data_IF_105094165021
#
_entry.id   IF_105094165021
#
_cell.length_a   1.000
_cell.length_b   1.000
_cell.length_c   1.000
_cell.angle_alpha   90.00
_cell.angle_beta   90.00
_cell.angle_gamma   90.00
#
_symmetry.space_group_name_H-M   'P 1'
#
loop_
_entity.id
_entity.type
_entity.pdbx_description
1 polymer ?
#
# COMPACT_ATOMS: atom_id res chain seq x y z
N UNK A 1 -43.70 -1.66 -13.68
CA UNK A 1 -42.58 -2.63 -13.40
C UNK A 1 -41.47 -1.90 -12.62
N UNK A 2 -41.87 -1.30 -10.92
CA UNK A 2 -40.21 -0.63 -10.43
C UNK A 2 -39.70 -1.76 -10.37
N UNK A 3 -38.16 -1.33 -11.10
CA UNK A 3 -37.07 -2.94 -10.16
C UNK A 3 -36.68 -2.24 -8.95
N UNK A 4 -36.45 -3.03 -7.95
CA UNK A 4 -36.34 -2.20 -6.31
C UNK A 4 -34.82 -2.33 -6.10
N UNK A 5 -33.89 -1.62 -7.12
CA UNK A 5 -32.47 -1.76 -7.09
C UNK A 5 -31.92 -1.53 -5.80
N UNK A 6 -31.42 -2.30 -4.96
CA UNK A 6 -31.04 -1.38 -3.57
C UNK A 6 -29.13 -0.99 -4.22
N UNK A 7 -29.15 0.68 -4.25
CA UNK A 7 -28.08 1.37 -4.34
C UNK A 7 -26.74 0.97 -3.65
N UNK A 8 -26.19 0.08 -3.89
CA UNK A 8 -24.61 -0.69 -3.68
C UNK A 8 -23.74 0.38 -3.62
N UNK A 9 -22.61 0.64 -2.32
CA UNK A 9 -21.89 1.74 -2.66
C UNK A 9 -20.39 1.63 -3.54
N UNK A 10 -20.33 2.54 -3.72
CA UNK A 10 -19.24 2.50 -5.43
C UNK A 10 -18.12 1.80 -5.31
N UNK A 11 -17.93 1.40 -4.29
CA UNK A 11 -16.51 0.61 -3.93
C UNK A 11 -17.19 -1.41 -4.36
N UNK A 12 -18.45 -1.53 -4.53
CA UNK A 12 -18.82 -2.86 -4.61
C UNK A 12 -19.55 -3.34 -6.05
N UNK A 13 -19.65 -1.86 -6.61
CA UNK A 13 -20.24 -1.93 -8.20
C UNK A 13 -19.83 -3.07 -9.07
N UNK A 14 -19.78 -4.10 -9.81
CA UNK A 14 -18.87 -5.06 -10.48
C UNK A 14 -19.86 -4.86 -11.94
N UNK A 15 -19.12 -5.17 -13.18
CA UNK A 15 -19.57 -5.19 -14.24
C UNK A 15 -21.20 -5.69 -14.33
N UNK A 16 -21.41 -6.93 -14.28
CA UNK A 16 -23.27 -7.17 -13.58
C UNK A 16 -24.26 -6.30 -13.06
N UNK A 17 -23.44 -5.81 -12.09
CA UNK A 17 -24.73 -4.75 -11.48
C UNK A 17 -24.69 -3.42 -12.55
N UNK A 18 -24.20 -2.97 -13.33
CA UNK A 18 -24.04 -2.16 -14.39
C UNK A 18 -25.18 -2.59 -15.91
N UNK A 19 -24.64 -3.89 -16.00
CA UNK A 19 -25.48 -4.91 -16.78
C UNK A 19 -26.46 -5.33 -16.53
N UNK A 20 -27.08 -5.59 -15.16
CA UNK A 20 -28.46 -5.00 -14.73
C UNK A 20 -29.46 -4.13 -14.89
N UNK A 21 -28.35 -2.98 -15.35
CA UNK A 21 -29.41 -1.32 -15.09
C UNK A 21 -29.57 -1.21 -16.47
N UNK A 22 -28.74 -2.04 -17.66
CA UNK A 22 -29.34 -1.65 -19.03
C UNK A 22 -30.89 -2.15 -19.21
N UNK A 23 -31.72 -1.46 -19.44
CA UNK A 23 -33.26 -1.87 -19.83
C UNK A 23 -32.86 -3.33 -20.39
N UNK A 24 -34.16 -4.09 -20.05
CA UNK A 24 -34.30 -5.16 -20.98
C UNK A 24 -34.24 -4.98 -22.36
N UNK A 25 -35.48 -4.26 -22.77
CA UNK A 25 -35.35 -4.30 -24.54
C UNK A 25 -34.23 -3.58 -25.03
N UNK A 26 -33.00 -3.30 -24.80
CA UNK A 26 -31.49 -2.83 -24.93
C UNK A 26 -30.73 -4.33 -25.23
N UNK A 27 -30.86 -5.15 -23.96
CA UNK A 27 -30.09 -6.41 -23.84
C UNK A 27 -30.50 -7.56 -24.88
N UNK A 28 -31.80 -7.26 -24.79
CA UNK A 28 -32.60 -8.45 -25.71
C UNK A 28 -32.17 -8.06 -27.17
N UNK A 29 -31.54 -6.71 -27.81
CA UNK A 29 -31.16 -6.91 -29.28
C UNK A 29 -29.64 -6.77 -29.59
N UNK A 30 -29.27 -6.98 -28.11
CA UNK A 30 -27.60 -7.60 -28.45
C UNK A 30 -27.31 -9.08 -28.71
N UNK A 31 -26.54 -9.34 -29.44
CA UNK A 31 -26.20 -10.27 -29.68
C UNK A 31 -24.98 -11.00 -28.34
N UNK A 32 -24.95 -12.15 -28.43
CA UNK A 32 -24.13 -12.62 -27.13
C UNK A 32 -22.56 -12.58 -27.38
N UNK A 33 -21.96 -11.88 -28.40
CA UNK A 33 -20.79 -11.17 -28.69
C UNK A 33 -20.63 -9.69 -28.71
N UNK A 34 -21.80 -9.00 -28.91
CA UNK A 34 -22.03 -7.29 -28.71
C UNK A 34 -21.96 -7.56 -26.90
N UNK A 35 -23.35 -8.69 -26.65
CA UNK A 35 -23.02 -8.38 -25.18
C UNK A 35 -21.62 -8.63 -24.24
N UNK A 36 -21.08 -9.24 -24.85
CA UNK A 36 -19.72 -9.44 -24.61
C UNK A 36 -18.32 -8.68 -24.38
N UNK A 37 -18.51 -8.02 -25.75
CA UNK A 37 -17.79 -6.26 -25.86
C UNK A 37 -18.38 -5.27 -24.67
N UNK A 38 -19.65 -5.34 -24.24
CA UNK A 38 -20.26 -4.41 -24.01
C UNK A 38 -19.68 -4.82 -22.15
N UNK A 39 -19.61 -5.65 -21.77
CA UNK A 39 -18.68 -5.98 -20.41
C UNK A 39 -17.61 -6.16 -20.41
N UNK A 40 -16.94 -5.96 -21.14
CA UNK A 40 -15.50 -5.81 -21.57
C UNK A 40 -15.39 -4.28 -21.31
N UNK A 41 -16.08 -3.13 -21.92
CA UNK A 41 -16.15 -1.92 -21.93
C UNK A 41 -16.52 -1.15 -20.68
N UNK A 42 -17.65 -2.27 -20.31
CA UNK A 42 -17.88 -1.48 -18.59
C UNK A 42 -16.37 -1.62 -17.47
N UNK A 43 -15.99 -3.12 -17.64
CA UNK A 43 -14.97 -3.51 -16.63
C UNK A 43 -13.91 -2.18 -17.16
N UNK A 44 -13.44 -1.95 -18.26
CA UNK A 44 -12.26 -1.41 -18.70
C UNK A 44 -12.27 0.21 -17.97
N UNK A 45 -14.23 0.75 -17.63
CA UNK A 45 -14.24 2.17 -17.37
C UNK A 45 -14.48 2.31 -15.90
N UNK A 46 -14.71 1.22 -15.58
CA UNK A 46 -14.31 0.67 -13.79
C UNK A 46 -13.05 1.04 -12.86
N UNK A 47 -13.11 2.46 -12.39
CA UNK A 47 -12.12 2.63 -11.78
C UNK A 47 -11.31 1.32 -10.59
N UNK A 48 -9.94 1.08 -11.55
CA UNK A 48 -9.42 -0.07 -9.95
C UNK A 48 -9.35 0.23 -9.12
N UNK A 49 -9.50 -0.19 -7.90
CA UNK A 49 -9.01 -0.05 -6.56
C UNK A 49 -7.80 0.08 -6.64
N UNK A 50 -7.33 1.86 -6.27
CA UNK A 50 -5.99 2.23 -6.13
C UNK A 50 -5.48 1.80 -5.15
N UNK A 51 -4.03 1.39 -4.95
CA UNK A 51 -3.87 1.06 -3.51
C UNK A 51 -3.97 2.29 -2.71
N UNK A 52 -4.09 2.43 -1.45
CA UNK A 52 -4.36 2.88 -0.72
C UNK A 52 -2.85 3.07 -0.10
N UNK A 53 -2.17 3.92 -0.61
CA UNK A 53 -0.42 4.84 -0.04
C UNK A 53 -0.95 5.13 0.95
N UNK A 54 0.07 4.63 2.30
CA UNK A 54 -0.07 4.71 3.70
C UNK A 54 1.36 5.29 3.44
N UNK A 55 0.54 6.66 3.82
CA UNK A 55 1.92 7.56 4.30
C UNK A 55 2.30 8.09 5.66
N UNK A 56 3.62 7.46 5.92
CA UNK A 56 3.59 7.63 7.18
C UNK A 56 4.85 9.13 7.44
N UNK A 57 4.64 10.00 8.28
CA UNK A 57 5.50 11.26 8.65
C UNK A 57 5.70 10.67 9.85
N UNK A 58 7.17 11.25 9.98
CA UNK A 58 7.02 11.22 11.21
C UNK A 58 8.57 12.35 11.16
N UNK A 59 8.91 13.25 12.77
CA UNK A 59 10.03 14.22 12.95
C UNK A 59 10.85 13.90 14.13
N UNK A 60 11.78 13.34 13.81
CA UNK A 60 13.25 13.28 14.57
C UNK A 60 13.39 14.20 14.96
N UNK A 61 13.42 14.74 16.38
CA UNK A 61 14.48 16.01 16.85
C UNK A 61 15.46 15.37 17.60
N UNK A 62 16.72 15.82 16.94
CA UNK A 62 18.07 15.54 17.54
C UNK A 62 18.27 17.26 18.17
N UNK A 63 19.47 16.62 19.40
CA UNK A 63 19.84 17.80 19.82
C UNK A 63 20.12 19.43 19.08
N UNK A 64 20.97 19.14 18.15
CA UNK A 64 20.75 20.23 17.28
C UNK A 64 20.35 20.49 16.01
N UNK A 65 19.27 19.96 15.41
CA UNK A 65 19.09 19.87 14.15
C UNK A 65 17.55 19.00 14.02
N UNK A 66 16.42 18.83 13.19
CA UNK A 66 15.45 18.34 12.97
C UNK A 66 15.26 17.48 11.88
N UNK A 67 14.97 16.15 11.55
CA UNK A 67 14.85 15.97 10.30
C UNK A 67 13.05 15.30 10.45
N UNK A 68 12.47 15.42 8.97
CA UNK A 68 11.79 14.99 8.55
C UNK A 68 11.33 14.20 7.80
N UNK A 69 10.81 12.70 8.14
CA UNK A 69 10.87 11.49 7.16
C UNK A 69 9.47 11.63 6.44
N UNK A 70 9.48 11.40 5.23
CA UNK A 70 8.21 10.44 4.62
C UNK A 70 8.32 9.56 3.82
N UNK A 71 7.99 8.49 4.51
CA UNK A 71 7.46 7.21 4.01
C UNK A 71 6.75 6.86 3.43
N UNK A 72 6.70 6.43 2.37
CA UNK A 72 5.20 5.97 1.56
C UNK A 72 5.71 4.58 1.15
N UNK A 73 4.26 3.71 2.14
CA UNK A 73 4.55 2.19 2.30
C UNK A 73 2.75 2.14 1.60
N UNK A 74 3.30 1.80 0.16
CA UNK A 74 2.53 0.98 -0.67
C UNK A 74 2.65 -0.81 -1.41
N UNK A 75 1.75 -1.26 -1.16
CA UNK A 75 1.78 -2.55 -1.91
C UNK A 75 1.60 -2.26 -3.28
N UNK A 76 2.87 -2.32 -4.06
CA UNK A 76 3.18 -2.31 -5.47
C UNK A 76 2.19 -4.03 -5.84
N UNK A 77 1.20 -4.00 -6.39
CA UNK A 77 0.18 -5.04 -6.67
C UNK A 77 0.32 -4.78 -8.24
N UNK A 78 0.49 -3.66 -8.98
CA UNK A 78 0.56 -3.50 -10.58
C UNK A 78 1.25 -4.59 -11.38
N UNK A 79 2.42 -5.59 -10.53
CA UNK A 79 2.88 -6.91 -11.24
C UNK A 79 2.21 -8.00 -11.18
N UNK A 80 1.02 -7.96 -10.56
CA UNK A 80 0.07 -8.86 -10.28
C UNK A 80 -1.27 -8.89 -11.02
N UNK A 81 -1.50 -7.87 -11.38
CA UNK A 81 -2.83 -7.77 -12.25
C UNK A 81 -3.22 -8.09 -13.65
N UNK A 82 -1.72 -7.66 -14.20
CA UNK A 82 -1.79 -8.76 -16.03
C UNK A 82 -1.29 -9.81 -16.17
N UNK A 83 -0.58 -10.65 -14.67
CA UNK A 83 -0.55 -11.94 -14.69
C UNK A 83 -1.71 -12.99 -13.99
N UNK A 84 -2.79 -11.98 -13.44
CA UNK A 84 -3.89 -12.56 -12.93
C UNK A 84 -5.23 -13.44 -13.20
N UNK A 85 -5.57 -13.10 -14.36
CA UNK A 85 -6.74 -13.57 -14.94
C UNK A 85 -6.22 -15.20 -15.04
N UNK A 86 -5.10 -15.88 -14.84
CA UNK A 86 -5.01 -17.32 -14.82
C UNK A 86 -4.82 -17.99 -13.47
N UNK A 87 -4.98 -17.20 -12.20
CA UNK A 87 -5.40 -18.04 -11.01
C UNK A 87 -6.57 -17.76 -10.16
N UNK A 88 -7.67 -17.83 -10.81
CA UNK A 88 -8.86 -18.06 -10.28
C UNK A 88 -9.05 -19.11 -9.63
N UNK A 89 -8.60 -19.78 -8.59
CA UNK A 89 -9.01 -20.65 -7.12
C UNK A 89 -8.25 -20.80 -5.95
N UNK A 90 -6.61 -20.33 -5.94
CA UNK A 90 -6.07 -21.10 -4.85
C UNK A 90 -5.92 -20.29 -3.57
N UNK A 91 -6.67 -18.91 -3.18
CA UNK A 91 -6.10 -17.76 -2.66
C UNK A 91 -7.02 -17.44 -1.44
N UNK A 92 -7.63 -18.50 -1.16
CA UNK A 92 -8.41 -17.93 -0.08
C UNK A 92 -7.79 -18.26 1.69
N UNK A 93 -6.37 -19.09 1.81
CA UNK A 93 -6.18 -19.67 2.51
C UNK A 93 -4.87 -18.42 3.19
N UNK A 94 -4.88 -17.52 2.71
CA UNK A 94 -3.05 -16.55 3.42
C UNK A 94 -4.16 -15.51 3.67
N UNK A 95 -5.24 -15.81 4.57
CA UNK A 95 -5.93 -13.89 4.80
C UNK A 95 -5.47 -13.65 6.53
N UNK A 96 -5.21 -14.60 7.19
CA UNK A 96 -5.03 -14.42 8.60
C UNK A 96 -4.24 -13.90 9.50
N UNK A 97 -2.67 -14.46 8.11
CA UNK A 97 -2.08 -14.04 8.71
C UNK A 97 -0.91 -12.69 8.30
N UNK A 98 -1.72 -12.56 7.61
CA UNK A 98 -1.46 -10.66 6.68
C UNK A 98 -1.33 -9.27 7.83
N UNK A 99 -2.17 -9.40 9.34
CA UNK A 99 -1.88 -8.68 10.08
C UNK A 99 -0.71 -8.46 11.07
N UNK A 100 -0.29 -9.61 11.31
CA UNK A 100 1.22 -10.01 12.09
C UNK A 100 2.06 -9.65 11.39
N UNK A 101 2.06 -9.73 10.14
CA UNK A 101 3.23 -9.89 9.23
C UNK A 101 3.16 -8.03 9.33
N UNK A 102 2.14 -7.63 9.04
CA UNK A 102 2.61 -5.85 8.71
C UNK A 102 2.79 -5.22 10.00
N UNK A 103 2.57 -5.59 10.86
CA UNK A 103 3.00 -5.12 12.09
C UNK A 103 4.36 -5.68 12.43
N UNK A 104 4.99 -6.97 12.02
CA UNK A 104 6.33 -7.53 12.33
C UNK A 104 6.85 -6.56 11.26
N UNK A 105 6.91 -6.29 10.15
CA UNK A 105 7.99 -5.41 9.29
C UNK A 105 7.67 -3.83 10.31
N UNK A 106 6.75 -3.16 10.33
CA UNK A 106 6.90 -1.97 10.90
C UNK A 106 7.63 -2.17 12.06
N UNK A 107 7.45 -2.86 12.52
CA UNK A 107 8.25 -3.15 14.07
C UNK A 107 9.99 -3.08 14.21
N UNK A 108 9.99 -4.45 12.49
CA UNK A 108 11.14 -4.30 12.10
C UNK A 108 11.87 -2.83 11.29
N UNK A 109 10.79 -1.95 10.69
CA UNK A 109 11.96 -0.82 10.36
C UNK A 109 11.48 -0.14 11.47
N UNK A 110 10.91 0.11 12.71
CA UNK A 110 11.54 1.34 13.24
C UNK A 110 12.25 0.45 14.31
N UNK A 111 12.95 -0.59 14.57
CA UNK A 111 14.08 -0.74 15.47
C UNK A 111 15.16 -0.89 14.34
N UNK A 112 15.54 -0.99 13.14
CA UNK A 112 16.33 -1.16 11.99
C UNK A 112 16.83 0.86 12.36
N UNK A 113 15.65 1.46 11.95
CA UNK A 113 16.28 2.64 12.30
C UNK A 113 16.71 3.36 13.75
N UNK A 114 15.99 2.51 14.49
CA UNK A 114 16.79 2.98 15.64
C UNK A 114 18.36 2.32 16.16
N UNK A 115 18.69 1.11 15.38
CA UNK A 115 19.73 0.83 15.52
C UNK A 115 20.81 1.92 14.75
N UNK A 116 20.40 2.25 13.73
CA UNK A 116 21.04 3.19 12.50
C UNK A 116 21.46 4.23 13.39
N UNK A 117 20.51 5.26 14.19
CA UNK A 117 20.37 6.11 14.64
C UNK A 117 21.38 5.66 16.36
N UNK A 118 21.49 5.18 17.01
CA UNK A 118 22.01 5.09 18.14
C UNK A 118 23.51 4.25 17.81
N UNK A 119 24.11 3.54 16.62
CA UNK A 119 25.26 3.46 16.07
C UNK A 119 25.87 4.92 15.43
N UNK A 120 25.10 5.98 14.74
CA UNK A 120 25.58 7.15 13.85
C UNK A 120 26.18 7.83 15.43
N UNK A 121 24.94 7.84 16.96
CA UNK A 121 25.96 8.58 17.86
C UNK A 121 26.86 8.43 18.45
N UNK A 122 27.02 6.78 18.75
CA UNK A 122 28.43 6.26 19.01
C UNK A 122 29.27 6.62 18.23
N UNK A 123 29.16 6.90 16.72
CA UNK A 123 30.29 6.84 15.55
C UNK A 123 30.55 8.67 16.03
N UNK A 124 29.73 9.32 16.47
CA UNK A 124 29.89 10.64 16.59
C UNK A 124 30.63 10.82 17.81
N UNK A 125 30.10 10.54 18.24
CA UNK A 125 30.56 10.28 20.19
C UNK A 125 32.36 9.78 20.45
N UNK A 126 32.57 8.39 19.60
CA UNK A 126 33.43 8.16 19.44
C UNK A 126 34.93 8.98 18.54
N UNK A 127 34.33 9.38 17.72
CA UNK A 127 34.80 10.21 16.96
C UNK A 127 35.70 11.66 17.44
N UNK A 128 34.75 13.00 18.16
CA UNK A 128 34.73 13.48 18.71
C UNK A 128 35.90 13.17 19.88
N UNK A 129 35.53 12.08 20.94
CA UNK A 129 36.93 11.23 21.74
C UNK A 129 38.18 11.01 21.19
N UNK A 130 37.86 10.57 20.19
CA UNK A 130 38.82 9.97 19.90
C UNK A 130 40.30 11.59 18.94
N UNK A 131 39.35 12.50 18.20
CA UNK A 131 39.64 13.97 17.78
C UNK A 131 40.43 14.73 19.31
N UNK A 132 39.44 14.81 20.54
CA UNK A 132 40.33 15.13 22.05
C UNK A 132 41.04 14.69 21.86
N UNK A 133 40.87 13.78 22.36
CA UNK A 133 42.57 12.42 22.35
C UNK A 133 43.65 12.80 21.77
N UNK A 134 44.01 13.40 20.25
CA UNK A 134 44.70 13.19 19.50
C UNK A 134 45.37 14.89 19.54
N UNK A 135 44.32 15.83 20.23
CA UNK A 135 44.73 17.17 20.66
C UNK A 135 45.15 17.12 22.15
N UNK A 136 45.57 16.12 23.23
CA UNK A 136 45.96 16.27 24.04
C UNK A 136 45.25 16.00 25.23
N UNK A 137 44.06 16.32 24.70
CA UNK A 137 42.74 16.36 25.56
C UNK A 137 42.43 14.87 26.58
N UNK A 138 42.59 15.19 27.96
CA UNK A 138 42.57 14.08 28.72
C UNK A 138 41.47 13.88 29.70
N UNK A 139 39.78 13.85 28.82
CA UNK A 139 38.68 14.35 29.48
C UNK A 139 38.78 13.53 30.92
N UNK A 140 38.97 12.70 31.53
CA UNK A 140 39.08 11.95 32.85
C UNK A 140 40.35 12.18 33.24
N UNK A 141 40.68 13.03 34.65
CA UNK A 141 41.58 12.90 35.69
C UNK A 141 40.70 13.53 36.74
#
# INVERSE_FOLDING_TARGET
MTSNYAIKAYSFRDVDYYMERIPETIVKKLSEEERTKLKGLIASTLPQPAPKLIDLRFEINLIVARYFFVLFVGNDRYAKLYTNQRISQDSQQYRLTSAWRRFAHRLTAVLLFLIINLMTSVCIIAFAYLTARFLGFHPLA
#
